data_IF_374335054056
#
_entry.id   IF_374335054056
#
_cell.length_a   1.000
_cell.length_b   1.000
_cell.length_c   1.000
_cell.angle_alpha   90.00
_cell.angle_beta   90.00
_cell.angle_gamma   90.00
#
_symmetry.space_group_name_H-M   'P 1'
#
loop_
_entity.id
_entity.type
_entity.pdbx_description
1 polymer ?
#
# COMPACT_ATOMS: atom_id res chain seq x y z
N UNK A 1 2.74 16.95 13.62
CA UNK A 1 1.89 15.95 15.03
C UNK A 1 2.37 14.33 13.92
N UNK A 2 2.97 13.27 14.70
CA UNK A 2 3.24 12.30 13.99
C UNK A 2 1.99 11.28 14.56
N UNK A 3 1.67 10.42 13.65
CA UNK A 3 0.42 9.54 13.03
C UNK A 3 0.96 7.90 13.61
N UNK A 4 0.38 7.39 14.20
CA UNK A 4 0.36 5.87 14.44
C UNK A 4 -1.21 5.19 13.20
N UNK A 5 -0.05 4.46 12.37
CA UNK A 5 -1.21 4.10 11.63
C UNK A 5 -1.55 2.53 12.17
N UNK A 6 -2.61 2.52 13.04
CA UNK A 6 -3.29 1.34 13.80
C UNK A 6 -3.29 -0.05 12.79
N UNK A 7 -3.99 0.33 11.72
CA UNK A 7 -4.25 -1.02 10.79
C UNK A 7 -4.21 -0.91 9.34
N UNK A 8 -3.07 -1.45 9.12
CA UNK A 8 -2.66 -1.36 7.69
C UNK A 8 -2.36 -2.74 7.17
N UNK A 9 -2.18 -2.76 5.64
CA UNK A 9 -1.14 -4.24 4.99
C UNK A 9 -0.26 -4.33 4.77
N UNK A 10 0.85 -5.55 4.11
CA UNK A 10 2.14 -5.04 3.48
C UNK A 10 1.77 -4.82 2.26
N UNK A 11 3.11 -4.02 1.88
CA UNK A 11 3.76 -3.65 0.77
C UNK A 11 3.98 -4.69 0.08
N UNK A 12 3.61 -4.73 -1.12
CA UNK A 12 4.31 -5.58 -2.77
C UNK A 12 4.78 -5.14 -3.12
N UNK A 13 5.91 -5.53 -3.88
CA UNK A 13 7.25 -5.64 -4.75
C UNK A 13 6.80 -4.77 -6.14
N UNK A 14 7.12 -4.07 -6.31
CA UNK A 14 7.15 -3.20 -8.11
C UNK A 14 6.75 -4.47 -8.89
N UNK A 15 7.13 -5.47 -8.97
CA UNK A 15 7.43 -6.78 -9.56
C UNK A 15 6.02 -7.57 -9.43
N UNK A 16 5.19 -7.25 -8.40
CA UNK A 16 3.98 -7.82 -8.08
C UNK A 16 2.98 -7.87 -9.21
N UNK A 17 1.77 -8.23 -9.16
CA UNK A 17 1.10 -9.03 -9.90
C UNK A 17 -0.26 -7.91 -9.64
N UNK A 18 -0.28 -7.58 -8.54
CA UNK A 18 -1.31 -6.70 -8.17
C UNK A 18 -1.25 -5.44 -8.83
N UNK A 19 -2.83 -4.91 -9.05
CA UNK A 19 -3.08 -3.63 -10.33
C UNK A 19 -2.81 -2.72 -9.18
N UNK A 20 -1.28 -1.43 -9.49
CA UNK A 20 -1.74 -0.03 -8.74
C UNK A 20 -3.10 0.41 -9.21
N UNK A 21 -3.87 0.46 -10.09
CA UNK A 21 -5.21 0.89 -10.04
C UNK A 21 -5.89 0.30 -8.68
N UNK A 22 -5.66 -0.83 -8.05
CA UNK A 22 -6.63 -1.64 -6.80
C UNK A 22 -6.04 -1.00 -6.02
N UNK A 23 -4.72 0.27 -5.46
CA UNK A 23 -4.19 0.58 -4.70
C UNK A 23 -5.60 1.70 -4.62
N UNK A 24 -5.95 2.46 -5.34
CA UNK A 24 -7.06 3.27 -5.45
C UNK A 24 -9.10 2.84 -4.51
N UNK A 25 -9.21 1.66 -5.07
CA UNK A 25 -10.71 1.12 -4.81
C UNK A 25 -10.63 -0.96 -4.91
N UNK A 26 -11.56 -0.84 -4.12
CA UNK A 26 -11.95 -2.57 -4.02
C UNK A 26 -12.73 -3.08 -5.26
N UNK A 27 -12.89 -2.54 -5.75
CA UNK A 27 -13.73 -2.73 -7.28
C UNK A 27 -13.08 -3.72 -7.65
N UNK A 28 -14.03 -4.81 -8.30
CA UNK A 28 -13.42 -6.00 -9.19
C UNK A 28 -13.78 -5.76 -10.75
N UNK A 29 -13.14 -6.93 -11.16
CA UNK A 29 -13.73 -7.25 -12.47
C UNK A 29 -14.41 -5.93 -13.33
N UNK A 30 -15.82 -5.56 -14.38
CA UNK A 30 -15.99 -4.50 -14.67
C UNK A 30 -16.25 -3.05 -14.09
N UNK A 31 -16.56 -3.52 -12.62
CA UNK A 31 -16.82 -2.23 -11.71
C UNK A 31 -15.17 -1.77 -11.55
N UNK A 32 -14.09 -1.84 -11.88
CA UNK A 32 -12.81 -1.31 -11.75
C UNK A 32 -12.39 -0.60 -12.67
N UNK A 33 -12.99 -0.52 -13.91
CA UNK A 33 -13.47 0.28 -14.76
C UNK A 33 -14.13 1.68 -14.48
N UNK A 34 -14.84 1.89 -12.99
CA UNK A 34 -15.16 2.88 -12.75
C UNK A 34 -14.03 3.84 -11.67
N UNK A 35 -13.58 3.18 -11.50
CA UNK A 35 -12.24 4.10 -10.23
C UNK A 35 -11.44 5.22 -10.72
N UNK A 36 -11.06 5.72 -11.79
CA UNK A 36 -10.75 7.12 -12.43
C UNK A 36 -11.91 7.89 -11.80
N UNK A 37 -13.05 7.57 -12.09
CA UNK A 37 -14.34 8.24 -11.85
C UNK A 37 -14.90 8.96 -10.11
N UNK A 38 -14.36 7.94 -8.81
CA UNK A 38 -14.62 7.95 -8.09
C UNK A 38 -13.58 9.50 -7.43
N UNK A 39 -13.92 9.97 -5.91
CA UNK A 39 -13.12 11.07 -5.51
C UNK A 39 -11.63 10.47 -5.03
N UNK A 40 -12.22 9.31 -4.73
CA UNK A 40 -10.77 8.90 -3.92
C UNK A 40 -9.61 8.79 -5.02
N UNK A 41 -9.86 7.91 -6.29
CA UNK A 41 -8.89 7.99 -7.00
C UNK A 41 -8.06 9.32 -7.80
N UNK A 42 -9.45 10.12 -7.94
CA UNK A 42 -8.56 11.83 -8.17
C UNK A 42 -7.79 12.67 -7.70
N UNK A 43 -8.20 12.22 -5.58
CA UNK A 43 -7.76 12.84 -5.07
C UNK A 43 -6.48 12.69 -4.93
N UNK A 44 -5.96 11.07 -4.77
CA UNK A 44 -5.03 10.65 -4.73
C UNK A 44 -3.75 10.66 -5.86
N UNK A 45 -4.26 10.43 -6.99
CA UNK A 45 -3.82 10.80 -8.02
C UNK A 45 -3.13 12.37 -8.44
N UNK A 46 -3.71 13.30 -7.91
CA UNK A 46 -3.31 14.85 -7.65
C UNK A 46 -2.85 15.02 -6.57
N UNK A 47 -2.81 14.41 -5.29
CA UNK A 47 -1.83 13.95 -4.40
C UNK A 47 -0.64 13.71 -4.28
N UNK A 48 -0.55 12.23 -5.16
CA UNK A 48 0.87 11.91 -4.96
C UNK A 48 1.49 12.03 -6.24
N UNK A 49 0.96 12.57 -7.38
CA UNK A 49 2.04 13.29 -8.30
C UNK A 49 2.61 14.72 -7.88
N UNK A 50 1.99 15.60 -6.94
CA UNK A 50 2.48 16.72 -6.29
C UNK A 50 3.47 16.12 -5.10
N UNK A 51 3.49 15.16 -4.61
CA UNK A 51 4.68 14.66 -3.93
C UNK A 51 5.70 14.23 -4.51
N UNK A 52 5.20 13.03 -5.69
CA UNK A 52 6.47 12.46 -6.60
C UNK A 52 6.91 13.61 -7.50
N UNK A 53 6.76 14.89 -7.33
CA UNK A 53 6.92 15.72 -8.18
C UNK A 53 6.84 15.10 -10.19
N UNK A 54 5.73 14.27 -10.31
CA UNK A 54 5.38 13.76 -11.39
C UNK A 54 4.21 14.06 -12.32
N UNK A 55 3.99 13.31 -13.65
CA UNK A 55 3.10 13.50 -14.33
C UNK A 55 1.83 13.08 -13.20
N UNK A 56 0.44 14.31 -13.24
CA UNK A 56 -0.47 13.64 -11.76
C UNK A 56 -1.30 12.86 -13.07
N UNK A 57 -1.24 11.94 -13.50
CA UNK A 57 -2.11 10.62 -14.37
C UNK A 57 -1.62 9.51 -13.61
N UNK A 58 -2.22 8.10 -13.83
CA UNK A 58 -2.23 6.93 -13.16
C UNK A 58 -0.91 6.48 -13.88
N UNK A 59 -0.51 6.57 -14.87
CA UNK A 59 0.74 5.66 -16.09
C UNK A 59 1.52 6.55 -15.50
N UNK A 60 1.77 8.39 -15.05
CA UNK A 60 2.90 9.11 -14.87
C UNK A 60 3.60 8.55 -13.21
N UNK A 61 2.49 8.62 -12.71
CA UNK A 61 2.66 8.00 -11.12
C UNK A 61 3.32 6.27 -11.13
N UNK A 62 2.30 5.52 -12.03
CA UNK A 62 3.71 4.13 -12.14
C UNK A 62 4.51 4.16 -12.63
N UNK A 63 5.38 4.94 -13.97
CA UNK A 63 6.64 4.92 -14.40
C UNK A 63 7.51 5.76 -13.50
N UNK A 64 6.98 6.43 -12.47
CA UNK A 64 7.88 7.12 -11.19
C UNK A 64 7.90 6.28 -10.47
N UNK A 65 7.22 5.40 -9.96
CA UNK A 65 7.09 4.25 -9.26
C UNK A 65 8.20 2.98 -9.21
N UNK A 66 8.30 2.91 -10.82
CA UNK A 66 9.08 1.99 -11.20
C UNK A 66 10.79 2.75 -11.62
N UNK A 67 11.04 3.60 -11.95
CA UNK A 67 12.28 3.93 -12.35
C UNK A 67 12.83 4.77 -10.70
N UNK A 68 11.32 4.90 -9.67
CA UNK A 68 12.45 5.59 -8.21
C UNK A 68 12.71 4.43 -7.58
N UNK A 69 12.21 2.76 -7.56
CA UNK A 69 11.99 2.15 -6.78
C UNK A 69 11.49 1.85 -5.46
N UNK A 70 10.95 1.19 -4.87
CA UNK A 70 9.91 1.00 -3.85
C UNK A 70 10.28 1.29 -2.41
N UNK A 71 11.46 1.08 -1.80
CA UNK A 71 12.29 1.71 -1.27
C UNK A 71 11.87 3.37 -1.06
N UNK A 72 12.40 3.63 -1.82
CA UNK A 72 12.43 5.45 -2.15
C UNK A 72 11.02 5.69 -1.92
N UNK A 73 10.14 5.41 -2.74
CA UNK A 73 8.80 6.04 -2.83
C UNK A 73 8.14 5.33 -0.86
N UNK A 74 8.34 4.24 -0.54
CA UNK A 74 7.89 4.39 0.41
C UNK A 74 7.95 4.97 1.47
N UNK A 75 9.74 5.33 1.66
CA UNK A 75 10.46 6.42 2.40
C UNK A 75 9.88 7.37 2.31
N UNK A 76 9.33 7.85 1.25
CA UNK A 76 8.99 9.48 0.87
C UNK A 76 7.47 9.53 1.30
N UNK A 77 6.74 8.76 0.92
CA UNK A 77 5.04 8.69 1.46
C UNK A 77 5.01 8.51 2.88
N UNK A 78 5.94 7.35 3.50
CA UNK A 78 5.70 7.40 4.90
C UNK A 78 6.23 8.97 5.83
N UNK A 79 7.57 9.03 5.59
CA UNK A 79 7.86 10.90 5.82
C UNK A 79 6.85 11.87 5.98
N UNK A 80 6.09 11.74 4.72
CA UNK A 80 5.30 12.92 4.16
C UNK A 80 3.66 13.13 4.74
N UNK A 81 3.46 11.60 5.40
CA UNK A 81 2.59 11.43 6.01
C UNK A 81 2.82 11.14 7.56
N UNK A 82 4.00 11.32 7.80
CA UNK A 82 4.67 11.54 9.11
C UNK A 82 4.37 9.79 10.27
N UNK A 83 4.33 8.91 9.64
CA UNK A 83 4.05 7.33 10.10
C UNK A 83 4.90 7.08 10.81
N UNK A 84 4.59 7.20 12.47
CA UNK A 84 5.90 7.02 13.39
C UNK A 84 5.73 5.02 13.81
N UNK A 85 4.39 5.07 13.78
CA UNK A 85 3.80 3.49 13.71
C UNK A 85 3.02 3.08 13.25
N UNK A 86 3.31 1.99 12.59
CA UNK A 86 2.84 1.13 11.65
C UNK A 86 2.00 -0.72 11.97
N UNK A 87 1.07 -0.33 12.21
CA UNK A 87 0.26 -1.88 12.82
C UNK A 87 0.05 -2.98 11.96
N UNK A 88 0.67 -3.92 11.05
CA UNK A 88 0.26 -4.48 9.98
C UNK A 88 -0.49 -5.42 10.29
N UNK A 89 -1.80 -5.85 9.74
CA UNK A 89 -2.30 -6.96 9.80
C UNK A 89 -1.79 -7.97 8.36
N UNK A 90 -0.97 -9.20 8.64
CA UNK A 90 -0.37 -9.76 7.44
C UNK A 90 -1.17 -11.11 7.25
N UNK A 91 -2.62 -11.01 7.63
CA UNK A 91 -3.44 -11.94 6.99
C UNK A 91 -4.31 -12.12 5.97
N UNK A 92 -3.72 -11.37 5.08
CA UNK A 92 -3.84 -10.97 3.41
C UNK A 92 -2.88 -10.98 2.77
N UNK A 93 -3.60 -11.81 1.67
CA UNK A 93 -2.79 -12.65 0.64
C UNK A 93 -2.54 -12.21 -0.63
N UNK A 94 -1.56 -11.25 -1.14
CA UNK A 94 -1.30 -10.73 -2.26
C UNK A 94 0.06 -11.06 -2.45
N UNK A 95 0.57 -11.36 -4.01
CA UNK A 95 1.59 -12.26 -4.40
C UNK A 95 2.74 -11.11 -4.02
N UNK A 96 4.15 -10.95 -3.55
CA UNK A 96 5.09 -10.87 -3.48
C UNK A 96 5.09 -9.38 -2.47
N UNK A 97 4.19 -10.19 -1.10
CA UNK A 97 4.23 -8.81 -0.18
C UNK A 97 5.58 -9.13 0.79
N UNK A 98 6.02 -7.93 1.11
CA UNK A 98 6.71 -8.20 1.58
C UNK A 98 7.15 -8.27 3.11
N UNK A 99 7.62 -8.82 4.00
CA UNK A 99 7.00 -8.73 5.32
C UNK A 99 7.21 -8.20 6.31
N UNK A 100 7.04 -7.87 7.85
CA UNK A 100 7.34 -7.15 9.11
C UNK A 100 8.66 -6.46 8.72
N UNK A 101 9.94 -7.49 8.49
CA UNK A 101 10.83 -6.81 8.81
C UNK A 101 11.71 -5.96 7.83
N UNK A 102 10.87 -6.24 6.31
CA UNK A 102 11.05 -5.07 5.44
C UNK A 102 10.34 -3.83 5.45
N UNK A 103 9.52 -3.66 6.20
CA UNK A 103 8.60 -2.75 6.89
C UNK A 103 9.44 -1.74 7.95
N UNK A 104 9.84 -2.31 8.38
CA UNK A 104 10.94 -1.46 9.52
C UNK A 104 12.34 -0.55 9.30
N UNK A 105 11.89 -0.48 7.83
CA UNK A 105 12.54 0.23 6.82
C UNK A 105 11.93 1.49 6.57
N UNK A 106 10.40 1.48 6.74
CA UNK A 106 9.99 2.27 6.70
C UNK A 106 9.14 3.27 7.35
N UNK A 107 9.14 3.06 8.60
CA UNK A 107 8.02 3.03 9.75
C UNK A 107 9.64 2.86 11.05
N UNK A 108 9.75 3.74 11.82
CA UNK A 108 10.41 3.36 13.00
C UNK A 108 9.92 2.50 14.49
N UNK A 109 8.42 2.18 14.26
CA UNK A 109 8.38 1.12 15.32
C UNK A 109 6.98 0.19 14.17
N UNK A 110 7.12 -1.34 13.77
CA UNK A 110 6.49 -1.80 12.89
C UNK A 110 5.74 -3.63 14.10
N UNK A 111 4.88 -3.46 14.02
CA UNK A 111 4.23 -4.16 15.30
C UNK A 111 3.16 -5.43 14.25
N UNK A 112 2.46 -6.78 14.41
CA UNK A 112 1.62 -7.35 14.01
C UNK A 112 0.69 -7.18 14.23
N UNK A 113 -0.56 -7.34 13.28
CA UNK A 113 -2.00 -7.25 13.69
C UNK A 113 -2.44 -9.06 13.78
N UNK A 114 -2.92 -10.03 14.78
CA UNK A 114 -2.99 -10.85 14.36
C UNK A 114 -4.72 -10.96 13.61
N UNK A 115 -5.18 -11.43 12.75
CA UNK A 115 -6.33 -11.58 11.95
C UNK A 115 -6.73 -13.00 12.44
N UNK A 116 -7.70 -12.86 13.50
CA UNK A 116 -8.26 -14.13 14.26
C UNK A 116 -8.93 -14.95 12.56
N UNK A 117 -9.30 -14.59 11.78
CA UNK A 117 -9.75 -15.40 11.34
C UNK A 117 -9.70 -16.38 10.47
N UNK A 118 -8.06 -15.97 9.94
CA UNK A 118 -7.47 -16.68 9.15
C UNK A 118 -6.46 -17.52 9.65
N UNK A 119 -5.91 -17.07 10.77
CA UNK A 119 -5.50 -18.26 12.18
C UNK A 119 -6.32 -19.16 12.36
N UNK A 120 -7.20 -19.26 12.66
CA UNK A 120 -8.31 -20.25 12.84
C UNK A 120 -8.84 -21.12 11.67
N UNK A 121 -8.87 -20.52 10.77
CA UNK A 121 -8.99 -21.22 9.09
C UNK A 121 -7.29 -22.20 9.42
N UNK A 122 -6.43 -21.81 9.57
CA UNK A 122 -5.16 -22.30 9.68
C UNK A 122 -5.00 -23.94 10.54
N UNK A 123 -5.53 -23.29 11.84
CA UNK A 123 -5.97 -24.53 12.57
C UNK A 123 -6.72 -25.55 12.42
N UNK A 124 -7.92 -25.37 11.40
CA UNK A 124 -8.98 -25.86 11.37
C UNK A 124 -8.55 -26.70 10.22
N UNK A 125 -8.09 -26.57 9.14
CA UNK A 125 -7.26 -26.89 7.81
C UNK A 125 -5.78 -28.03 8.19
N UNK A 126 -5.85 -27.45 9.52
CA UNK A 126 -4.35 -29.17 9.87
C UNK A 126 -5.05 -30.20 10.57
#
# INVERSE_FOLDING_TARGET
MDIVDNHAHNLVSINSTFPFIKCFSEADGDALSFAPHTLSFKRSIRDIGELYGCEKTLKGIEEYRKSSGLESISSECFKAAKISVLLIDDGLEIDKMHDLEWHKSVAPVVARILRIEYFAEKILND
#
